data_IF_552208360673
#
_entry.id   IF_552208360673
#
_cell.length_a   1.000
_cell.length_b   1.000
_cell.length_c   1.000
_cell.angle_alpha   90.00
_cell.angle_beta   90.00
_cell.angle_gamma   90.00
#
_symmetry.space_group_name_H-M   'P 1'
#
loop_
_entity.id
_entity.type
_entity.pdbx_description
1 polymer ?
#
# COMPACT_ATOMS: atom_id res chain seq x y z
N UNK A 1 25.91 -1.96 1.58
CA UNK A 1 25.30 -1.65 2.95
C UNK A 1 24.56 0.19 2.50
N UNK A 2 25.45 1.02 2.91
CA UNK A 2 25.27 2.77 2.49
C UNK A 2 24.77 2.52 1.27
N UNK A 3 24.65 2.10 -0.01
CA UNK A 3 23.96 2.67 -1.33
C UNK A 3 22.53 2.53 -1.37
N UNK A 4 22.32 1.08 -0.82
CA UNK A 4 21.14 0.73 -0.69
C UNK A 4 19.83 1.20 0.64
N UNK A 5 20.64 1.84 1.70
CA UNK A 5 19.74 3.07 2.51
C UNK A 5 19.66 4.31 1.81
N UNK A 6 20.70 4.70 0.82
CA UNK A 6 20.69 6.27 0.16
C UNK A 6 19.14 5.89 -0.79
N UNK A 7 19.27 4.87 -1.46
CA UNK A 7 17.93 4.71 -2.23
C UNK A 7 16.74 4.59 -2.08
N UNK A 8 16.62 3.58 -0.62
CA UNK A 8 15.52 3.46 0.33
C UNK A 8 14.78 4.91 0.68
N UNK A 9 16.10 5.65 1.31
CA UNK A 9 15.49 6.94 1.68
C UNK A 9 14.80 8.10 1.01
N UNK A 10 15.80 7.96 -0.54
CA UNK A 10 14.79 8.64 -1.46
C UNK A 10 13.83 8.39 -2.35
N UNK A 11 13.61 6.77 -1.93
CA UNK A 11 12.32 6.45 -2.71
C UNK A 11 11.10 6.71 -1.38
N UNK A 12 11.36 6.55 0.04
CA UNK A 12 10.31 7.01 0.92
C UNK A 12 10.25 8.63 0.83
N UNK A 13 11.56 9.24 1.10
CA UNK A 13 11.05 10.75 0.43
C UNK A 13 9.93 11.71 -0.76
N UNK A 14 10.00 10.64 -1.85
CA UNK A 14 9.58 10.47 -2.43
C UNK A 14 8.04 10.34 -2.70
N UNK A 15 7.82 9.34 -1.51
CA UNK A 15 6.48 9.38 -1.54
C UNK A 15 5.78 9.43 -0.65
N UNK A 16 6.48 10.48 0.51
CA UNK A 16 5.71 11.56 1.20
C UNK A 16 5.39 12.68 0.44
N UNK A 17 6.20 12.87 -0.29
CA UNK A 17 5.62 13.97 -0.93
C UNK A 17 4.27 13.65 -2.10
N UNK A 18 4.11 12.71 -2.68
CA UNK A 18 2.90 11.88 -3.27
C UNK A 18 2.06 12.12 -2.41
N UNK A 19 2.47 11.62 -0.82
CA UNK A 19 1.14 11.52 -0.02
C UNK A 19 0.56 12.75 0.39
N UNK A 20 1.29 13.74 0.62
CA UNK A 20 0.84 14.84 0.79
C UNK A 20 -0.08 16.03 -0.44
N UNK A 21 -0.27 15.10 -1.05
CA UNK A 21 -1.31 15.75 -2.70
C UNK A 21 -2.05 14.64 -2.61
N UNK A 22 -2.55 13.78 -2.23
CA UNK A 22 -3.29 12.54 -1.86
C UNK A 22 -4.70 13.19 -1.94
N UNK A 23 -5.50 13.23 -2.70
CA UNK A 23 -6.74 13.45 -2.29
C UNK A 23 -8.03 12.55 -3.13
N UNK A 24 -9.35 13.02 -3.25
CA UNK A 24 -10.37 11.49 -3.46
C UNK A 24 -10.36 11.16 -4.84
N UNK A 25 -9.69 12.52 -5.91
CA UNK A 25 -9.58 12.12 -7.88
C UNK A 25 -8.47 11.68 -7.47
N UNK A 26 -7.08 10.97 -6.56
CA UNK A 26 -5.83 10.70 -7.42
C UNK A 26 -6.19 9.13 -7.62
N UNK A 27 -6.80 8.48 -6.76
CA UNK A 27 -7.46 7.27 -7.36
C UNK A 27 -8.43 6.63 -7.82
N UNK A 28 -8.75 5.68 -9.28
CA UNK A 28 -7.28 5.25 -9.43
C UNK A 28 -6.56 5.35 -10.39
N UNK A 29 -7.25 6.39 -11.43
CA UNK A 29 -6.58 6.98 -12.49
C UNK A 29 -5.13 8.00 -12.79
N UNK A 30 -4.53 8.42 -11.22
CA UNK A 30 -3.59 8.91 -11.51
C UNK A 30 -2.47 7.71 -10.62
N UNK A 31 -2.81 7.22 -9.45
CA UNK A 31 -1.82 6.69 -8.36
C UNK A 31 -3.05 5.60 -8.04
N UNK A 32 -2.76 4.25 -7.63
CA UNK A 32 -2.66 3.56 -6.78
C UNK A 32 -1.69 2.89 -6.20
N UNK A 33 -2.40 2.52 -4.67
CA UNK A 33 -1.45 1.79 -3.65
C UNK A 33 -1.87 0.76 -3.00
N UNK A 34 -3.25 0.18 -3.82
CA UNK A 34 -3.91 -1.07 -2.75
C UNK A 34 -3.98 -2.10 -3.89
N UNK A 35 -3.31 -3.11 -3.97
CA UNK A 35 -3.90 -4.02 -5.19
C UNK A 35 -2.95 -5.24 -5.05
N UNK A 36 -3.87 -6.23 -5.71
CA UNK A 36 -3.19 -7.56 -5.38
C UNK A 36 -3.04 -8.13 -7.12
N UNK A 37 -2.01 -9.36 -6.55
CA UNK A 37 -2.13 -10.08 -7.71
C UNK A 37 -2.09 -11.45 -7.70
N UNK A 38 -1.47 -12.43 -8.31
CA UNK A 38 -1.29 -14.49 -8.27
C UNK A 38 -0.53 -14.45 -7.61
N UNK A 39 0.31 -13.45 -6.63
CA UNK A 39 1.11 -14.00 -5.90
C UNK A 39 1.11 -13.91 -4.22
N UNK A 40 -1.00 -12.89 -3.77
CA UNK A 40 -1.39 -13.37 -3.07
C UNK A 40 -2.87 -14.13 -3.25
N UNK A 41 -3.84 -13.25 -3.06
CA UNK A 41 -5.31 -13.47 -3.29
C UNK A 41 -5.88 -13.28 -4.82
N UNK A 42 -5.04 -12.02 -5.49
CA UNK A 42 -5.34 -11.41 -6.88
C UNK A 42 -5.90 -12.11 -7.68
N UNK A 43 -6.09 -11.85 -8.80
CA UNK A 43 -6.54 -12.44 -10.16
C UNK A 43 -5.61 -11.98 -11.45
N UNK A 44 -4.40 -10.33 -11.33
CA UNK A 44 -3.74 -10.19 -11.74
C UNK A 44 -2.44 -10.65 -12.50
N UNK A 45 -1.76 -10.95 -13.58
CA UNK A 45 -0.39 -11.08 -13.62
C UNK A 45 0.34 -10.19 -13.19
N UNK A 46 1.35 -9.71 -12.63
CA UNK A 46 2.13 -8.87 -12.79
C UNK A 46 2.62 -8.01 -13.95
N UNK A 47 3.15 -8.79 -15.01
CA UNK A 47 2.92 -8.32 -16.29
C UNK A 47 1.65 -7.08 -16.72
N UNK A 48 0.34 -8.26 -16.69
CA UNK A 48 -0.98 -7.70 -17.24
C UNK A 48 -1.11 -6.23 -16.40
N UNK A 49 -1.06 -6.36 -15.10
CA UNK A 49 -0.81 -5.35 -14.40
C UNK A 49 -0.22 -3.93 -14.66
N UNK A 50 0.76 -4.02 -14.87
CA UNK A 50 1.63 -2.94 -15.35
C UNK A 50 1.32 -2.75 -16.62
N UNK A 51 0.86 -3.69 -17.68
CA UNK A 51 0.68 -2.84 -18.47
C UNK A 51 -0.63 -2.04 -18.33
N UNK A 52 -1.67 -2.42 -17.62
CA UNK A 52 -2.90 -1.64 -17.35
C UNK A 52 -2.22 -0.46 -16.55
N UNK A 53 -1.52 -0.44 -16.17
CA UNK A 53 -1.43 1.03 -15.23
C UNK A 53 -0.07 1.84 -16.17
N UNK A 54 0.21 1.40 -16.81
CA UNK A 54 1.09 1.95 -18.23
C UNK A 54 -0.23 2.74 -19.20
N UNK A 55 -1.16 1.58 -19.28
CA UNK A 55 -2.56 1.97 -20.23
C UNK A 55 -3.18 3.25 -19.78
N UNK A 56 -3.53 2.88 -18.14
CA UNK A 56 -4.42 4.22 -18.16
C UNK A 56 -3.59 5.61 -17.40
N UNK A 57 -1.90 5.34 -17.68
CA UNK A 57 -0.79 6.56 -17.39
C UNK A 57 -1.19 6.80 -15.62
N UNK A 58 -0.99 5.89 -15.24
CA UNK A 58 -0.86 5.97 -13.64
C UNK A 58 0.81 7.14 -13.81
N UNK A 59 0.58 7.63 -12.64
CA UNK A 59 1.74 8.24 -12.44
C UNK A 59 2.54 7.53 -11.68
N UNK A 60 1.56 6.57 -10.40
CA UNK A 60 2.95 5.89 -9.60
C UNK A 60 1.53 4.72 -8.78
N UNK A 61 2.67 3.70 -8.65
CA UNK A 61 1.61 2.84 -7.50
C UNK A 61 2.51 1.89 -6.98
N UNK A 62 1.85 0.97 -6.08
CA UNK A 62 2.29 0.05 -5.52
C UNK A 62 1.44 -1.12 -5.73
N UNK A 63 2.65 -2.45 -5.73
CA UNK A 63 1.73 -3.63 -5.52
C UNK A 63 1.70 -3.74 -4.37
N UNK A 64 0.59 -4.60 -3.34
CA UNK A 64 0.41 -5.05 -2.36
C UNK A 64 0.31 -6.47 -1.68
N UNK A 65 0.62 -7.30 -2.11
CA UNK A 65 0.16 -8.71 -2.29
C UNK A 65 0.24 -8.89 -0.72
N UNK A 66 -0.76 -9.71 -0.46
CA UNK A 66 -0.52 -10.44 1.12
C UNK A 66 0.68 -10.96 1.59
N UNK A 67 0.97 -11.13 2.79
CA UNK A 67 2.41 -11.12 2.93
C UNK A 67 3.76 -11.55 2.49
N UNK A 68 3.45 -11.11 1.33
CA UNK A 68 4.54 -11.08 0.05
C UNK A 68 4.95 -10.45 -1.15
N UNK A 69 6.21 -9.89 -1.17
CA UNK A 69 6.53 -9.14 -2.23
C UNK A 69 6.84 -9.34 -3.67
N UNK A 70 6.68 -11.01 -3.99
CA UNK A 70 7.25 -11.60 -5.24
C UNK A 70 6.14 -10.56 -6.16
N UNK A 71 4.90 -10.66 -6.44
CA UNK A 71 4.16 -9.62 -7.15
C UNK A 71 5.31 -8.03 -7.94
N UNK A 72 5.43 -7.66 -6.51
CA UNK A 72 6.47 -6.36 -6.78
C UNK A 72 7.82 -6.58 -7.71
N UNK A 73 8.20 -7.72 -6.95
CA UNK A 73 9.65 -8.20 -7.80
C UNK A 73 9.63 -9.01 -9.15
N UNK A 74 8.38 -9.20 -9.71
CA UNK A 74 8.10 -9.71 -10.82
C UNK A 74 7.82 -8.28 -11.72
N UNK A 75 6.63 -7.75 -11.40
CA UNK A 75 6.55 -6.20 -12.27
C UNK A 75 7.76 -5.24 -12.30
N UNK A 76 9.00 -5.51 -11.08
CA UNK A 76 9.82 -4.54 -11.09
C UNK A 76 11.20 -5.44 -12.55
N UNK A 77 11.09 -6.47 -12.66
CA UNK A 77 12.02 -7.23 -13.73
C UNK A 77 11.20 -6.92 -14.94
N UNK A 78 9.70 -6.99 -14.83
CA UNK A 78 9.35 -6.70 -16.43
C UNK A 78 9.04 -5.42 -16.90
N UNK A 79 9.22 -4.36 -15.92
CA UNK A 79 9.24 -3.09 -16.09
C UNK A 79 10.46 -2.57 -16.46
N UNK A 80 11.77 -3.23 -16.31
CA UNK A 80 12.99 -3.13 -16.85
C UNK A 80 13.09 -3.76 -18.47
N UNK A 81 12.51 -4.41 -18.24
CA UNK A 81 12.63 -5.16 -20.01
C UNK A 81 11.69 -4.50 -20.73
N UNK A 82 10.72 -3.65 -20.14
CA UNK A 82 9.47 -3.07 -21.21
C UNK A 82 10.28 -1.67 -21.65
N UNK A 83 10.97 -1.31 -20.51
CA UNK A 83 11.66 0.01 -20.57
C UNK A 83 12.45 0.02 -21.84
N UNK A 84 13.58 -1.33 -21.95
CA UNK A 84 14.59 -1.35 -22.95
C UNK A 84 14.16 -1.28 -24.13
N UNK A 85 12.58 -1.81 -25.00
CA UNK A 85 11.92 -1.83 -25.71
C UNK A 85 11.28 -0.32 -26.17
N UNK A 86 11.02 0.20 -24.92
CA UNK A 86 10.48 1.26 -25.16
C UNK A 86 10.88 2.69 -24.54
N UNK A 87 11.79 3.70 -24.74
CA UNK A 87 12.66 4.32 -23.98
C UNK A 87 12.37 5.80 -23.52
N UNK A 88 11.46 5.87 -24.33
CA UNK A 88 10.70 7.24 -24.48
C UNK A 88 9.14 7.45 -24.30
N UNK A 89 8.92 6.32 -23.38
CA UNK A 89 7.43 5.77 -22.95
C UNK A 89 7.41 6.68 -21.40
N UNK A 90 6.27 7.27 -21.09
CA UNK A 90 6.43 7.72 -19.77
C UNK A 90 5.97 6.19 -18.94
N UNK A 91 6.28 6.01 -17.57
CA UNK A 91 5.74 5.04 -16.97
C UNK A 91 5.69 5.40 -15.68
N UNK A 92 5.06 4.80 -14.89
CA UNK A 92 4.63 4.57 -13.59
C UNK A 92 5.64 4.65 -12.77
N UNK A 93 5.86 5.74 -11.06
CA UNK A 93 7.09 5.18 -10.48
C UNK A 93 6.58 3.82 -9.62
N UNK A 94 6.89 2.42 -9.43
CA UNK A 94 6.54 1.20 -8.77
C UNK A 94 7.29 1.45 -7.42
N UNK A 95 6.28 1.75 -6.25
CA UNK A 95 6.73 1.54 -4.99
C UNK A 95 7.03 0.19 -4.61
N UNK A 96 7.93 -0.71 -3.68
CA UNK A 96 7.97 -1.89 -2.65
C UNK A 96 6.61 -1.35 -2.16
N UNK A 97 6.20 -2.14 -1.83
CA UNK A 97 4.61 -2.49 -1.38
C UNK A 97 3.72 -4.27 -0.75
N UNK A 98 3.78 -4.72 0.50
CA UNK A 98 2.73 -5.69 0.97
C UNK A 98 1.63 -5.21 1.56
N UNK A 99 0.61 -5.96 1.80
CA UNK A 99 0.06 -5.56 3.08
C UNK A 99 -0.08 -6.34 4.22
N UNK A 100 0.08 -6.26 5.10
CA UNK A 100 0.90 -7.22 6.65
C UNK A 100 -0.72 -7.48 7.55
N UNK A 101 -1.50 -8.22 7.74
CA UNK A 101 -2.10 -8.63 8.60
C UNK A 101 -1.12 -8.36 10.41
N UNK A 102 -2.09 -7.71 11.01
CA UNK A 102 -1.45 -7.40 12.56
C UNK A 102 -2.29 -7.07 13.10
N UNK A 103 -2.58 -7.59 14.42
CA UNK A 103 -3.43 -7.34 15.90
C UNK A 103 -3.46 -5.92 16.41
N UNK A 104 -4.34 -5.20 16.13
CA UNK A 104 -4.67 -3.83 16.98
C UNK A 104 -5.67 -3.84 17.72
N UNK A 105 -6.17 -3.58 19.01
CA UNK A 105 -7.46 -3.52 19.99
C UNK A 105 -7.91 -4.80 19.96
N UNK A 106 -7.58 -5.99 19.75
CA UNK A 106 -7.99 -7.43 19.51
C UNK A 106 -8.66 -7.50 18.56
N UNK A 107 -8.44 -6.88 17.51
CA UNK A 107 -8.89 -6.55 16.25
C UNK A 107 -8.05 -7.16 15.12
N UNK A 108 -7.69 -8.38 14.52
CA UNK A 108 -7.03 -8.40 12.87
C UNK A 108 -7.15 -7.25 12.08
N UNK A 109 -5.95 -6.62 11.93
CA UNK A 109 -5.99 -4.77 10.50
C UNK A 109 -5.22 -5.73 9.87
N UNK A 110 -4.88 -4.46 9.40
CA UNK A 110 -4.19 -4.71 7.53
C UNK A 110 -3.09 -3.75 7.90
N UNK A 111 -2.25 -4.03 8.02
CA UNK A 111 -0.40 -2.98 7.83
C UNK A 111 -0.17 -2.74 6.27
N UNK A 112 -0.31 -1.55 5.23
CA UNK A 112 0.31 -1.48 4.05
C UNK A 112 1.46 -0.78 4.50
N UNK A 113 2.78 -1.49 3.81
CA UNK A 113 4.06 -1.41 3.99
C UNK A 113 4.54 -0.93 2.81
N UNK A 114 5.20 -0.04 2.83
CA UNK A 114 5.41 1.08 1.27
C UNK A 114 7.19 1.37 1.28
N UNK A 115 7.75 1.14 0.42
CA UNK A 115 8.90 2.31 0.58
C UNK A 115 9.97 1.64 0.62
N UNK A 116 10.12 0.29 1.44
CA UNK A 116 10.78 -0.36 2.31
C UNK A 116 11.66 -1.34 1.72
N UNK A 117 12.83 -1.80 2.20
CA UNK A 117 13.91 -1.83 1.50
C UNK A 117 13.96 -3.99 1.50
N UNK A 118 13.35 -4.87 0.44
CA UNK A 118 12.96 -5.71 1.01
C UNK A 118 13.58 -6.99 1.16
N UNK A 119 14.90 -6.97 0.98
CA UNK A 119 16.21 -7.64 1.50
C UNK A 119 16.50 -7.36 2.78
N UNK A 120 15.90 -5.90 3.52
CA UNK A 120 15.90 -5.83 5.01
C UNK A 120 15.38 -6.80 6.19
N UNK A 121 16.18 -7.24 7.34
CA UNK A 121 16.18 -8.51 7.41
C UNK A 121 14.97 -8.53 8.65
N UNK A 122 14.34 -7.13 9.11
CA UNK A 122 13.24 -7.14 9.61
C UNK A 122 12.25 -6.99 9.46
N UNK A 123 11.85 -6.79 7.97
CA UNK A 123 10.80 -7.16 7.39
C UNK A 123 10.36 -8.37 6.61
N UNK A 124 11.78 -9.50 6.45
CA UNK A 124 11.16 -10.58 6.30
C UNK A 124 10.63 -11.67 6.76
N UNK A 125 10.44 -11.84 8.37
CA UNK A 125 9.54 -12.70 8.88
C UNK A 125 7.88 -11.92 7.89
N UNK A 126 7.60 -10.82 7.86
CA UNK A 126 6.30 -10.95 7.31
C UNK A 126 6.08 -10.89 5.98
N UNK A 127 7.42 -11.34 5.26
CA UNK A 127 7.13 -11.75 3.86
C UNK A 127 7.30 -13.15 3.60
N UNK A 128 6.20 -13.99 4.20
CA UNK A 128 6.37 -15.34 4.35
C UNK A 128 5.12 -16.22 3.79
N UNK A 129 4.37 -15.70 2.76
CA UNK A 129 3.14 -15.63 2.39
C UNK A 129 2.13 -15.91 3.48
N UNK A 130 2.17 -16.29 4.81
CA UNK A 130 1.34 -16.28 5.99
C UNK A 130 1.73 -15.27 6.90
N UNK A 131 0.69 -14.85 7.57
CA UNK A 131 0.75 -14.13 8.61
C UNK A 131 1.78 -15.12 9.65
N UNK A 132 2.68 -14.19 10.52
CA UNK A 132 3.79 -14.18 12.04
C UNK A 132 2.18 -14.35 12.95
N UNK A 133 2.81 -15.16 13.93
CA UNK A 133 2.08 -15.42 15.44
C UNK A 133 2.60 -14.36 16.94
N UNK A 134 2.37 -14.51 17.78
CA UNK A 134 2.43 -13.67 18.57
C UNK A 134 2.20 -12.42 18.78
N UNK A 135 4.57 -12.35 19.56
CA UNK A 135 4.12 -10.86 19.77
C UNK A 135 4.54 -9.90 18.24
N UNK A 136 5.33 -10.91 17.06
CA UNK A 136 5.38 -10.23 15.98
C UNK A 136 4.16 -9.83 15.14
N UNK A 137 2.47 -10.40 15.59
CA UNK A 137 1.78 -10.55 14.80
C UNK A 137 0.74 -8.82 15.54
N UNK A 138 1.52 -8.48 16.62
CA UNK A 138 1.10 -7.09 17.10
C UNK A 138 1.41 -5.76 16.00
N UNK A 139 0.33 -4.73 15.90
CA UNK A 139 0.16 -3.92 14.81
C UNK A 139 2.01 -2.99 15.49
N UNK A 140 2.27 -2.87 16.67
CA UNK A 140 3.57 -2.22 16.69
C UNK A 140 4.88 -2.85 16.35
N UNK A 141 4.65 -4.01 16.38
CA UNK A 141 5.81 -4.64 16.04
C UNK A 141 5.94 -4.77 14.53
N UNK A 142 4.90 -4.75 13.64
CA UNK A 142 4.84 -4.94 12.26
C UNK A 142 5.25 -3.32 12.01
N UNK A 143 5.02 -2.53 12.26
CA UNK A 143 4.92 -1.04 11.87
C UNK A 143 6.47 -0.48 12.29
N UNK A 144 7.11 -1.37 13.70
CA UNK A 144 8.61 -0.92 14.06
C UNK A 144 9.61 -1.58 13.00
N UNK A 145 9.42 -3.19 11.89
CA UNK A 145 9.62 -4.07 11.05
C UNK A 145 9.38 -2.79 10.28
N UNK A 146 8.53 -2.30 9.75
CA UNK A 146 8.51 -1.56 8.81
C UNK A 146 9.65 -0.38 8.69
N UNK A 147 9.49 0.85 9.42
CA UNK A 147 10.33 1.52 9.88
C UNK A 147 12.11 0.94 9.75
N UNK A 148 12.20 0.26 10.30
CA UNK A 148 13.26 -0.62 10.79
C UNK A 148 13.83 -1.14 8.69
N UNK A 149 12.91 -1.09 8.25
CA UNK A 149 13.33 -1.53 6.56
C UNK A 149 13.02 -0.28 5.86
N UNK A 150 13.41 1.57 6.41
CA UNK A 150 12.92 2.25 5.58
C UNK A 150 12.13 2.58 5.16
N UNK A 151 10.78 2.08 5.37
CA UNK A 151 9.73 2.31 4.43
C UNK A 151 8.65 3.16 5.40
N UNK A 152 7.53 3.13 5.19
CA UNK A 152 6.17 3.74 6.11
C UNK A 152 5.14 2.60 6.19
N UNK A 153 4.35 2.57 7.27
CA UNK A 153 3.21 1.82 7.88
C UNK A 153 1.79 2.69 7.60
N UNK A 154 1.03 1.89 6.81
CA UNK A 154 -0.06 2.71 6.63
C UNK A 154 -1.34 1.24 7.13
N UNK A 155 -2.52 2.18 7.79
CA UNK A 155 -3.64 1.37 8.02
C UNK A 155 -4.83 1.00 6.85
N UNK A 156 -4.83 0.08 6.63
CA UNK A 156 -5.94 -0.36 5.18
C UNK A 156 -7.17 -0.14 5.64
N UNK A 157 -8.02 0.47 4.60
CA UNK A 157 -9.23 0.40 4.90
C UNK A 157 -9.88 0.42 6.26
N UNK A 158 -9.71 1.71 6.53
CA UNK A 158 -9.76 1.19 8.37
C UNK A 158 -11.70 0.83 9.01
N UNK A 159 -12.14 1.64 7.77
CA UNK A 159 -13.63 1.47 8.20
C UNK A 159 -14.12 0.22 7.52
N UNK A 160 -13.30 -1.04 7.24
CA UNK A 160 -13.86 -2.56 7.31
C UNK A 160 -14.14 -3.52 8.10
N UNK A 161 -13.71 -2.71 9.16
CA UNK A 161 -13.19 -3.61 10.53
C UNK A 161 -14.61 -3.43 11.28
N UNK A 162 -14.89 -4.53 12.15
CA UNK A 162 -15.93 -4.83 13.05
C UNK A 162 -15.65 -3.38 14.17
N UNK A 163 -14.30 -3.13 14.55
CA UNK A 163 -13.74 -1.91 15.43
C UNK A 163 -14.39 -1.00 15.03
N UNK A 164 -14.59 0.50 15.64
CA UNK A 164 -14.58 1.48 14.62
C UNK A 164 -13.39 1.95 14.41
N UNK A 165 -13.17 2.70 12.92
CA UNK A 165 -11.94 3.20 12.82
C UNK A 165 -11.88 4.35 13.79
N UNK A 166 -12.52 5.20 14.21
CA UNK A 166 -12.23 5.71 15.21
C UNK A 166 -10.93 5.36 16.48
N UNK A 167 -10.92 4.60 16.81
CA UNK A 167 -10.47 3.65 17.57
C UNK A 167 -9.07 3.47 17.08
N UNK A 168 -9.07 2.06 15.89
CA UNK A 168 -8.08 2.25 15.17
C UNK A 168 -7.67 3.08 14.90
N UNK A 169 -7.83 4.21 14.45
CA UNK A 169 -7.24 5.29 13.59
C UNK A 169 -5.99 5.50 15.09
N UNK A 170 -6.85 6.04 16.06
CA UNK A 170 -6.31 6.30 17.30
C UNK A 170 -5.25 5.57 18.16
N UNK A 171 -5.21 4.50 18.27
CA UNK A 171 -4.65 3.68 18.60
C UNK A 171 -3.38 3.03 17.58
N UNK A 172 -3.71 3.13 16.22
CA UNK A 172 -2.57 2.89 15.22
C UNK A 172 -1.17 4.49 15.14
N UNK A 173 -1.90 5.50 15.72
CA UNK A 173 -1.32 6.78 15.81
C UNK A 173 -0.33 6.78 17.11
N UNK A 174 -0.80 6.01 17.96
CA UNK A 174 -0.13 5.71 19.57
C UNK A 174 0.67 4.46 19.25
N UNK A 175 1.10 3.85 17.95
CA UNK A 175 1.90 2.92 17.52
C UNK A 175 2.98 3.46 16.53
N UNK A 176 2.93 5.17 16.11
CA UNK A 176 3.69 5.76 15.41
C UNK A 176 3.44 4.99 14.02
N UNK A 177 1.92 4.80 13.84
CA UNK A 177 1.94 4.77 12.15
C UNK A 177 2.00 6.31 11.56
N UNK A 178 2.39 5.99 9.91
CA UNK A 178 2.72 7.01 9.40
C UNK A 178 0.99 7.71 8.26
N UNK A 179 0.47 6.71 7.92
CA UNK A 179 -1.12 6.94 7.39
C UNK A 179 -2.13 5.99 7.36
N UNK A 180 -3.17 6.45 6.60
CA UNK A 180 -4.70 5.73 6.82
C UNK A 180 -5.04 5.65 5.36
N UNK A 181 -5.25 4.79 5.13
CA UNK A 181 -5.90 4.57 3.60
C UNK A 181 -7.35 5.59 3.43
N UNK A 182 -7.69 6.54 3.20
CA UNK A 182 -8.28 7.52 3.53
C UNK A 182 -9.60 7.30 2.29
N UNK A 183 -9.24 7.28 0.99
CA UNK A 183 -9.53 7.01 -0.28
C UNK A 183 -9.79 5.86 0.07
N UNK A 184 -10.98 5.20 -0.03
CA UNK A 184 -11.49 3.85 -0.14
C UNK A 184 -12.79 3.83 -0.62
N UNK A 185 -13.14 2.47 -1.27
CA UNK A 185 -14.86 2.39 -2.09
C UNK A 185 -15.00 1.20 -0.83
N UNK A 186 -15.74 1.65 -0.03
CA UNK A 186 -16.47 0.60 1.20
C UNK A 186 -17.45 -0.24 0.69
N UNK A 187 -18.24 0.77 -0.41
CA UNK A 187 -19.72 0.34 -0.77
C UNK A 187 -19.41 -0.75 -2.39
N UNK A 188 -17.79 -0.68 -3.03
CA UNK A 188 -17.90 -1.31 -4.03
C UNK A 188 -18.57 -0.71 -5.49
N UNK A 189 -18.71 0.36 -5.72
CA UNK A 189 -19.47 1.01 -6.89
C UNK A 189 -18.50 0.86 -7.66
N UNK A 190 -18.95 0.72 -9.36
CA UNK A 190 -18.96 0.59 -10.39
C UNK A 190 -19.08 2.13 -11.27
N UNK A 191 -18.58 2.54 -11.56
CA UNK A 191 -17.43 2.89 -11.92
C UNK A 191 -16.60 3.21 -10.30
N UNK A 192 -15.67 2.67 -9.81
CA UNK A 192 -14.61 2.62 -8.50
C UNK A 192 -14.87 4.55 -8.08
N UNK A 193 -15.00 4.61 -7.10
CA UNK A 193 -14.89 6.03 -6.14
C UNK A 193 -14.80 6.01 -4.88
N UNK A 194 -14.27 6.93 -3.96
CA UNK A 194 -14.38 6.67 -2.52
C UNK A 194 -15.78 6.56 -2.07
N UNK A 195 -15.64 5.89 -0.85
CA UNK A 195 -16.53 6.13 -0.05
C UNK A 195 -17.10 7.69 0.33
N UNK A 196 -17.91 8.65 -0.05
CA UNK A 196 -17.49 10.15 0.67
C UNK A 196 -17.86 10.30 2.18
N UNK A 197 -18.59 9.82 2.83
CA UNK A 197 -18.90 9.50 4.76
C UNK A 197 -17.29 9.56 5.16
N UNK A 198 -16.96 7.67 4.81
CA UNK A 198 -15.85 6.67 5.36
C UNK A 198 -14.58 7.89 5.40
N UNK A 199 -14.80 8.59 3.81
CA UNK A 199 -13.35 9.02 3.52
C UNK A 199 -13.25 10.33 3.99
N UNK A 200 -14.28 11.31 4.42
CA UNK A 200 -14.34 12.35 5.41
C UNK A 200 -14.52 11.95 6.70
N UNK A 201 -14.42 11.13 7.12
CA UNK A 201 -13.89 10.94 8.75
C UNK A 201 -12.87 10.13 9.13
N UNK A 202 -12.26 9.47 8.07
CA UNK A 202 -11.05 9.27 7.91
C UNK A 202 -9.92 10.34 7.63
N UNK A 203 -10.22 11.58 6.92
CA UNK A 203 -9.90 12.23 6.50
C UNK A 203 -9.76 13.30 7.62
N UNK A 204 -10.26 13.47 8.55
CA UNK A 204 -10.79 14.26 10.01
C UNK A 204 -9.49 13.90 11.08
N UNK A 205 -9.94 12.39 10.97
CA UNK A 205 -8.67 11.51 11.70
C UNK A 205 -7.13 12.07 11.61
N UNK A 206 -6.91 11.66 10.22
CA UNK A 206 -5.77 11.57 9.41
C UNK A 206 -5.17 12.80 10.14
N UNK A 207 -6.05 14.17 10.00
CA UNK A 207 -5.45 15.73 10.33
C UNK A 207 -5.15 15.74 11.68
N UNK A 208 -6.16 15.09 12.80
CA UNK A 208 -6.66 15.08 14.24
C UNK A 208 -4.54 14.96 14.87
N UNK A 209 -4.28 13.59 14.24
CA UNK A 209 -2.95 12.81 14.51
C UNK A 209 -2.14 12.78 13.38
N UNK A 210 -1.94 14.13 12.44
CA UNK A 210 -1.10 14.47 11.84
C UNK A 210 -0.29 13.26 10.73
N UNK A 211 -1.35 12.47 10.32
CA UNK A 211 -0.95 11.13 9.15
C UNK A 211 -0.77 11.41 7.93
N UNK A 212 -0.54 10.60 7.15
CA UNK A 212 -0.69 10.71 5.77
C UNK A 212 -1.87 9.72 5.25
N UNK A 213 -2.32 10.96 3.94
CA UNK A 213 -3.94 10.17 3.57
C UNK A 213 -3.39 9.18 2.22
N UNK A 214 -3.85 8.17 1.94
CA UNK A 214 -3.11 7.32 0.72
C UNK A 214 -4.71 7.14 0.37
N UNK A 215 -4.47 6.28 -0.91
CA UNK A 215 -5.78 5.79 -1.74
C UNK A 215 -5.72 4.26 -2.61
N UNK A 216 -6.32 3.53 -2.52
CA UNK A 216 -6.02 2.03 -3.83
C UNK A 216 -7.18 1.24 -3.52
N UNK A 217 -7.22 0.43 -4.47
CA UNK A 217 -8.71 0.04 -5.25
C UNK A 217 -9.21 -1.45 -4.58
N UNK A 218 -7.92 -1.98 -3.90
CA UNK A 218 -7.62 -3.08 -3.37
C UNK A 218 -8.43 -3.84 -4.37
N UNK A 219 -7.59 -3.77 -5.61
CA UNK A 219 -8.18 -4.71 -6.78
C UNK A 219 -7.60 -5.87 -6.51
N UNK A 220 -9.12 -7.18 -6.27
CA UNK A 220 -8.42 -8.55 -6.22
C UNK A 220 -9.01 -9.38 -7.83
N UNK A 221 -9.72 -8.67 -8.80
CA UNK A 221 -9.72 -8.82 -10.19
C UNK A 221 -9.02 -8.85 -10.80
N UNK A 222 -9.53 -8.38 -12.62
CA UNK A 222 -8.56 -8.45 -13.48
C UNK A 222 -8.66 -6.89 -13.93
N UNK A 223 -8.95 -6.20 -13.09
CA UNK A 223 -9.19 -4.77 -13.82
C UNK A 223 -8.58 -3.42 -12.64
N UNK A 224 -7.33 -3.17 -12.63
CA UNK A 224 -7.20 -1.65 -12.01
C UNK A 224 -7.84 -0.74 -11.71
N UNK A 225 -9.19 -0.50 -12.35
CA UNK A 225 -10.53 0.82 -11.95
C UNK A 225 -11.31 0.13 -11.04
N UNK A 226 -11.64 -1.85 -10.81
CA UNK A 226 -12.30 -1.64 -10.12
C UNK A 226 -11.96 -2.52 -8.88
N UNK A 227 -12.11 -2.87 -7.89
CA UNK A 227 -12.05 -3.68 -6.41
C UNK A 227 -12.22 -5.58 -6.32
N UNK A 228 -13.20 -5.47 -7.66
CA UNK A 228 -13.10 -6.75 -8.07
C UNK A 228 -13.64 -7.28 -9.28
#
# INVERSE_FOLDING_TARGET
MVMNCTRTSTSCELLKQVFQKIDAQSCPKVFNFHMHTVHSDGRLQPSALMEQAIAIGLEGLAITDHHNIGGYLAAQAWLEDWKWKNPHSNIPYLWSGTEINANLLDNEVHILAYAFEPSHSSIKPYLQKSAVTGIEYQAVNVIAAIHEAGGLAVLAHPARYRRSHFDLIAAAAEHGIDGVESFYAYNNPSPWKPSPTESQQVQQLASDYGLFNTCGTDTHGLNLLQRL
#
